data_IF_485105606907
#
_entry.id   IF_485105606907
#
_cell.length_a   1.000
_cell.length_b   1.000
_cell.length_c   1.000
_cell.angle_alpha   90.00
_cell.angle_beta   90.00
_cell.angle_gamma   90.00
#
_symmetry.space_group_name_H-M   'P 1'
#
loop_
_entity.id
_entity.type
_entity.pdbx_description
1 polymer ?
#
# COMPACT_ATOMS: atom_id res chain seq x y z
N UNK A 1 23.18 18.93 -0.49
CA UNK A 1 22.34 19.95 0.60
C UNK A 1 22.15 18.78 1.37
N UNK A 2 22.00 19.43 3.00
CA UNK A 2 21.90 18.12 3.80
C UNK A 2 20.30 18.49 4.33
N UNK A 3 19.90 17.51 5.42
CA UNK A 3 18.66 17.51 5.62
C UNK A 3 18.30 18.74 6.27
N UNK A 4 18.92 19.07 7.16
CA UNK A 4 18.54 20.30 8.35
C UNK A 4 19.16 21.77 7.64
N UNK A 5 19.39 21.89 6.16
CA UNK A 5 19.42 22.80 5.04
C UNK A 5 17.75 23.06 4.20
N UNK A 6 17.62 21.85 4.01
CA UNK A 6 16.15 21.52 2.93
C UNK A 6 15.36 21.93 4.16
N UNK A 7 15.39 21.61 5.63
CA UNK A 7 14.24 22.09 6.82
C UNK A 7 14.30 23.36 6.90
N UNK A 8 15.77 24.06 6.48
CA UNK A 8 15.41 25.79 6.96
C UNK A 8 14.45 26.32 5.54
N UNK A 9 15.32 25.70 4.20
CA UNK A 9 14.61 25.97 3.18
C UNK A 9 12.76 25.72 3.34
N UNK A 10 12.47 24.93 3.50
CA UNK A 10 11.07 24.77 4.23
C UNK A 10 10.27 25.06 5.32
N UNK A 11 11.00 25.49 6.09
CA UNK A 11 10.57 26.31 7.02
C UNK A 11 9.85 24.91 7.96
N UNK A 12 10.67 23.63 7.94
CA UNK A 12 10.62 22.22 8.81
C UNK A 12 12.14 22.11 9.86
N UNK A 13 11.38 21.47 10.96
CA UNK A 13 12.72 20.50 11.35
C UNK A 13 13.48 19.61 10.68
N UNK A 14 14.05 19.49 11.07
CA UNK A 14 15.61 18.39 11.14
C UNK A 14 14.60 16.64 11.12
N UNK A 15 13.75 16.65 11.87
CA UNK A 15 13.25 15.44 12.59
C UNK A 15 11.97 15.45 11.38
N UNK A 16 10.98 16.34 11.16
CA UNK A 16 10.08 16.20 10.14
C UNK A 16 10.56 16.19 9.08
N UNK A 17 11.96 16.74 8.54
CA UNK A 17 12.32 16.15 6.89
C UNK A 17 12.38 14.41 7.23
N UNK A 18 13.24 14.11 8.30
CA UNK A 18 13.55 12.83 8.51
C UNK A 18 12.25 11.64 7.94
N UNK A 19 11.20 12.16 8.93
CA UNK A 19 9.50 11.21 8.83
C UNK A 19 9.25 11.50 7.42
N UNK A 20 9.70 12.52 6.12
CA UNK A 20 9.14 12.07 5.13
C UNK A 20 10.39 11.37 4.10
N UNK A 21 11.36 11.20 4.61
CA UNK A 21 12.26 10.32 4.49
C UNK A 21 11.60 8.76 4.20
N UNK A 22 11.87 8.64 5.83
CA UNK A 22 11.11 7.51 6.15
C UNK A 22 9.99 6.67 5.39
N UNK A 23 9.03 7.78 4.82
CA UNK A 23 7.65 7.62 4.81
C UNK A 23 6.48 7.59 6.04
N UNK A 24 6.99 7.99 7.27
CA UNK A 24 6.80 8.10 8.51
C UNK A 24 5.38 9.27 8.36
N UNK A 25 5.48 9.90 7.81
CA UNK A 25 4.81 11.21 7.73
C UNK A 25 4.23 11.43 6.20
N UNK A 26 2.79 11.26 5.60
CA UNK A 26 2.88 11.48 4.35
C UNK A 26 2.91 13.24 3.61
N UNK A 27 3.89 13.47 2.46
CA UNK A 27 3.87 14.22 1.76
C UNK A 27 2.84 15.33 1.44
N UNK A 28 1.70 16.68 2.00
CA UNK A 28 0.97 16.80 1.14
C UNK A 28 1.34 17.86 -0.30
N UNK A 29 0.45 17.84 -1.09
CA UNK A 29 0.87 18.09 -2.47
C UNK A 29 1.33 19.64 -2.60
N UNK A 30 1.47 20.42 -1.71
CA UNK A 30 1.94 21.80 -1.51
C UNK A 30 3.50 21.90 -1.17
N UNK A 31 3.48 20.59 -0.47
CA UNK A 31 4.86 20.53 0.58
C UNK A 31 5.93 20.07 -0.55
N UNK A 32 5.47 18.92 -1.46
CA UNK A 32 5.77 17.99 -2.27
C UNK A 32 6.37 19.63 -3.76
N UNK A 33 5.32 20.40 -3.63
CA UNK A 33 5.38 21.57 -4.81
C UNK A 33 7.07 21.97 -4.38
N UNK A 34 7.10 22.82 -2.97
CA UNK A 34 8.13 23.61 -2.31
C UNK A 34 9.11 22.51 -2.27
N UNK A 35 9.05 21.41 -2.11
CA UNK A 35 10.54 20.29 -2.27
C UNK A 35 11.06 20.33 -3.65
N UNK A 36 10.22 20.38 -5.00
CA UNK A 36 10.21 20.41 -6.24
C UNK A 36 11.74 21.57 -6.58
N UNK A 37 10.80 23.38 -5.74
CA UNK A 37 11.97 24.24 -6.23
C UNK A 37 12.92 24.66 -5.59
N UNK A 38 13.04 23.91 -4.46
CA UNK A 38 13.99 23.69 -3.60
C UNK A 38 15.51 23.03 -3.70
N UNK A 39 14.80 21.91 -4.61
CA UNK A 39 15.82 20.52 -4.87
C UNK A 39 16.17 21.21 -6.19
N UNK A 40 15.20 21.71 -6.95
CA UNK A 40 15.69 22.24 -8.43
C UNK A 40 15.08 21.20 -9.25
N UNK A 41 13.77 20.18 -9.50
CA UNK A 41 13.28 18.93 -10.02
C UNK A 41 12.07 19.14 -10.35
N UNK A 42 11.32 18.68 -11.46
CA UNK A 42 10.17 18.81 -11.93
C UNK A 42 9.41 18.24 -10.67
N UNK A 43 8.06 18.37 -10.20
CA UNK A 43 7.20 17.50 -9.56
C UNK A 43 6.72 16.51 -9.71
N UNK A 44 7.08 16.27 -11.44
CA UNK A 44 6.72 14.67 -11.75
C UNK A 44 7.84 14.04 -10.95
N UNK A 45 9.16 14.41 -10.77
CA UNK A 45 10.52 13.21 -10.48
C UNK A 45 9.95 12.56 -9.04
N UNK A 46 9.24 13.05 -8.15
CA UNK A 46 8.43 12.25 -6.68
C UNK A 46 8.11 11.33 -7.12
N UNK A 47 7.54 11.17 -8.65
CA UNK A 47 6.11 10.36 -9.18
C UNK A 47 6.62 8.69 -10.10
N UNK A 48 8.33 9.69 -10.53
CA UNK A 48 8.76 8.28 -12.13
C UNK A 48 8.96 7.09 -11.23
N UNK A 49 9.78 6.67 -9.82
CA UNK A 49 9.96 5.45 -9.51
C UNK A 49 8.23 4.53 -8.71
N UNK A 50 7.48 5.13 -8.63
CA UNK A 50 6.10 5.19 -8.09
C UNK A 50 5.93 3.38 -8.53
N UNK A 51 6.20 2.15 -7.80
CA UNK A 51 6.34 0.87 -7.98
C UNK A 51 4.90 0.96 -8.69
N UNK A 52 4.34 0.05 -9.80
CA UNK A 52 3.66 -0.97 -10.12
C UNK A 52 2.15 -1.19 -8.63
N UNK A 53 2.70 -1.22 -8.23
CA UNK A 53 1.73 -2.09 -6.85
C UNK A 53 1.02 -0.55 -6.05
N UNK A 54 2.48 0.43 -5.71
CA UNK A 54 1.65 1.63 -5.41
C UNK A 54 0.76 3.04 -6.33
N UNK A 55 0.74 2.30 -7.32
CA UNK A 55 0.01 2.82 -8.47
C UNK A 55 -1.43 2.23 -8.20
N UNK A 56 -1.47 0.88 -8.26
CA UNK A 56 -2.67 0.12 -7.94
C UNK A 56 -3.62 0.55 -6.96
N UNK A 57 -2.59 0.32 -6.10
CA UNK A 57 -3.34 1.00 -4.62
C UNK A 57 -3.43 1.82 -4.39
N UNK A 58 -3.76 3.03 -5.35
CA UNK A 58 -4.47 4.61 -5.40
C UNK A 58 -5.63 4.77 -4.95
N UNK A 59 -6.18 5.56 -4.18
CA UNK A 59 -8.04 5.65 -4.28
C UNK A 59 -8.50 6.19 -5.80
N UNK A 60 -7.60 6.66 -6.41
CA UNK A 60 -8.14 6.61 -7.64
C UNK A 60 -8.29 6.11 -8.84
N UNK A 61 -7.25 4.98 -8.87
CA UNK A 61 -7.25 4.14 -9.08
C UNK A 61 -8.65 2.68 -8.97
N UNK A 62 -8.66 2.21 -7.67
CA UNK A 62 -9.61 2.02 -6.83
C UNK A 62 -10.99 2.52 -7.43
N UNK A 63 -11.49 3.43 -7.41
CA UNK A 63 -12.40 4.38 -7.75
C UNK A 63 -12.85 4.20 -9.45
N UNK A 64 -11.66 4.40 -10.10
CA UNK A 64 -12.04 4.10 -11.49
C UNK A 64 -12.15 2.53 -11.83
N UNK A 65 -12.28 1.67 -10.83
CA UNK A 65 -12.67 0.71 -11.35
C UNK A 65 -11.43 -0.17 -12.53
N UNK A 66 -10.50 0.77 -12.74
CA UNK A 66 -8.61 0.74 -13.14
C UNK A 66 -7.64 -0.28 -12.49
N UNK A 67 -8.05 -0.81 -10.84
CA UNK A 67 -7.97 -2.09 -10.52
C UNK A 67 -8.03 -3.44 -11.37
N UNK A 68 -8.27 -3.28 -13.08
CA UNK A 68 -8.00 -4.47 -13.83
C UNK A 68 -6.29 -4.59 -13.14
N UNK A 69 -6.24 -5.90 -12.54
CA UNK A 69 -5.27 -6.86 -12.68
C UNK A 69 -4.06 -6.41 -13.59
N UNK A 70 -3.07 -5.96 -12.66
CA UNK A 70 -1.65 -5.74 -13.58
C UNK A 70 -1.21 -6.76 -12.76
N UNK A 71 -1.44 -7.56 -12.96
CA UNK A 71 -0.72 -8.77 -12.56
C UNK A 71 -0.96 -10.01 -14.06
N UNK A 72 -0.08 -9.53 -14.80
CA UNK A 72 0.50 -10.68 -15.71
C UNK A 72 1.57 -10.93 -15.50
N UNK A 73 1.99 -10.99 -14.35
CA UNK A 73 2.89 -11.85 -13.42
C UNK A 73 1.74 -13.02 -12.69
N UNK A 74 1.23 -13.92 -12.80
CA UNK A 74 0.64 -14.96 -12.07
C UNK A 74 0.81 -14.81 -10.65
N UNK A 75 0.21 -13.68 -9.61
CA UNK A 75 0.24 -13.63 -8.49
C UNK A 75 -0.22 -15.23 -7.78
N UNK A 76 1.00 -16.31 -7.73
CA UNK A 76 1.21 -17.32 -7.52
C UNK A 76 0.73 -17.75 -5.48
N UNK A 77 0.52 -16.42 -5.32
CA UNK A 77 0.27 -16.14 -3.70
C UNK A 77 -1.06 -16.29 -3.30
N UNK A 78 -1.42 -17.24 -2.73
CA UNK A 78 -2.89 -17.52 -3.15
C UNK A 78 -4.30 -16.62 -2.05
N UNK A 79 -3.03 -16.19 -1.42
CA UNK A 79 -2.97 -15.20 0.46
C UNK A 79 -3.68 -13.63 -0.09
N UNK A 80 -3.46 -13.49 -1.42
CA UNK A 80 -3.39 -11.53 -1.87
C UNK A 80 -4.70 -11.78 -2.92
N UNK A 81 -5.61 -13.02 -3.13
CA UNK A 81 -6.64 -13.40 -3.49
C UNK A 81 -7.84 -12.87 -2.77
N UNK A 82 -8.80 -12.38 -3.51
CA UNK A 82 -9.47 -11.10 -2.61
C UNK A 82 -10.53 -12.60 -1.65
N UNK A 83 -11.00 -13.77 -2.91
CA UNK A 83 -11.72 -14.55 -1.78
C UNK A 83 -11.17 -15.39 -1.07
N UNK A 84 -9.79 -15.39 -0.68
CA UNK A 84 -8.92 -16.11 0.51
C UNK A 84 -9.25 -15.39 1.43
N UNK A 85 -9.06 -13.80 1.24
CA UNK A 85 -8.89 -12.91 2.53
C UNK A 85 -10.57 -12.99 2.95
N UNK A 86 -11.41 -13.12 2.00
CA UNK A 86 -12.92 -13.08 2.49
C UNK A 86 -13.07 -14.64 3.16
N UNK A 87 -12.61 -15.50 2.79
CA UNK A 87 -12.49 -16.82 3.53
C UNK A 87 -12.23 -17.00 4.93
N UNK A 88 -10.84 -16.18 5.27
CA UNK A 88 -9.99 -15.72 6.15
C UNK A 88 -10.99 -14.88 7.24
N UNK A 89 -11.64 -14.22 7.00
CA UNK A 89 -11.94 -13.14 7.70
C UNK A 89 -13.39 -13.73 8.18
N UNK A 90 -14.03 -14.66 7.04
CA UNK A 90 -15.12 -15.34 7.62
C UNK A 90 -14.89 -16.22 8.77
N UNK A 91 -14.18 -17.42 8.89
CA UNK A 91 -13.47 -18.12 9.76
C UNK A 91 -13.39 -17.65 10.65
N UNK A 92 -12.60 -16.35 11.08
CA UNK A 92 -12.78 -15.94 12.85
C UNK A 92 -13.48 -15.16 13.56
N UNK A 93 -13.96 -14.69 12.17
CA UNK A 93 -15.78 -14.54 12.99
C UNK A 93 -16.59 -15.46 13.41
N UNK A 94 -16.34 -16.82 13.26
CA UNK A 94 -17.19 -17.63 14.02
C UNK A 94 -16.62 -18.11 15.63
N UNK A 95 -17.46 -17.59 16.37
CA UNK A 95 -17.45 -17.47 18.17
C UNK A 95 -17.34 -19.66 18.35
N UNK A 96 -18.15 -20.22 18.24
CA UNK A 96 -18.19 -21.59 18.63
C UNK A 96 -16.82 -22.22 17.73
N UNK A 97 -15.34 -22.63 18.88
CA UNK A 97 -14.95 -23.47 18.33
C UNK A 97 -15.22 -24.49 17.40
N UNK A 98 -16.18 -25.57 18.01
CA UNK A 98 -16.89 -26.70 17.13
C UNK A 98 -17.14 -26.84 15.58
N UNK A 99 -17.87 -25.27 15.52
CA UNK A 99 -17.94 -24.99 14.02
C UNK A 99 -17.67 -24.70 13.49
N UNK A 100 -16.20 -24.31 13.83
CA UNK A 100 -14.97 -24.09 13.35
C UNK A 100 -13.88 -24.97 12.84
N UNK A 101 -14.04 -25.61 13.54
CA UNK A 101 -13.39 -27.50 13.22
C UNK A 101 -13.52 -27.81 12.04
N UNK A 102 -15.21 -27.78 12.19
CA UNK A 102 -16.33 -28.58 10.88
C UNK A 102 -16.16 -27.64 9.56
N UNK A 103 -15.82 -26.64 9.90
CA UNK A 103 -15.63 -25.61 8.97
C UNK A 103 -14.22 -26.21 8.26
N UNK A 104 -13.42 -26.00 9.40
CA UNK A 104 -11.97 -26.98 8.35
C UNK A 104 -11.77 -28.04 7.37
N UNK A 105 -12.85 -29.20 8.48
CA UNK A 105 -12.80 -30.38 7.76
C UNK A 105 -13.62 -30.44 6.38
N UNK A 106 -14.73 -29.92 6.59
CA UNK A 106 -14.71 -29.44 5.08
C UNK A 106 -14.59 -29.10 4.19
N UNK A 107 -13.68 -27.87 4.51
CA UNK A 107 -12.62 -27.20 3.80
C UNK A 107 -11.64 -28.54 2.74
N UNK A 108 -11.23 -29.13 3.70
CA UNK A 108 -9.99 -30.50 3.85
C UNK A 108 -10.85 -31.43 2.56
N UNK A 109 -12.50 -32.06 2.94
CA UNK A 109 -12.46 -32.95 2.55
C UNK A 109 -13.62 -32.52 0.50
N UNK A 110 -13.20 -30.99 0.71
CA UNK A 110 -13.51 -30.67 -0.91
C UNK A 110 -12.30 -30.40 -2.22
N UNK A 111 -10.81 -30.73 -0.78
CA UNK A 111 -10.19 -31.11 -1.55
C UNK A 111 -9.19 -31.98 -2.15
N UNK A 112 -8.93 -31.90 -3.75
CA UNK A 112 -8.36 -33.09 -4.03
C UNK A 112 -7.52 -33.94 -2.96
N UNK A 113 -7.56 -35.23 -3.24
CA UNK A 113 -7.00 -36.13 -2.77
C UNK A 113 -5.51 -36.57 -2.62
#
# INVERSE_FOLDING_TARGET
>A
MSQEKLGECLGLTFQQVQKYERGANRVGASRLFDLSRVLDVRVGYFFEEISATAQAASPVEVIRGNVTKSVNAPDENPMTKRETLELVRAYFTIADPKVREQVLAMAKALGPR
#
